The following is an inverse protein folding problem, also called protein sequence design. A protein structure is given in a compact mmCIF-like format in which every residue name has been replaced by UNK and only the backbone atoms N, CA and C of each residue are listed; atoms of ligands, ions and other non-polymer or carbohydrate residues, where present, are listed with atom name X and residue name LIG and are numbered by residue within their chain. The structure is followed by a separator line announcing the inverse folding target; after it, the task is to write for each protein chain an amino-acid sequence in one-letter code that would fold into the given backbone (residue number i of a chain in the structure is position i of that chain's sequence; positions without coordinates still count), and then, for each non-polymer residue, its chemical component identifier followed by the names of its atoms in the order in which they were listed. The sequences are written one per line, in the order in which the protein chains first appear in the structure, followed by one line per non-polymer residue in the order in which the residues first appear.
data_IF_240231638534
#
_entry.id   IF_240231638534
#
_cell.length_a   1.000
_cell.length_b   1.000
_cell.length_c   1.000
_cell.angle_alpha   90.00
_cell.angle_beta   90.00
_cell.angle_gamma   90.00
#
_symmetry.space_group_name_H-M   'P 1'
#
loop_
_entity.id
_entity.type
_entity.pdbx_description
1 polymer ?
#
# COMPACT_ATOMS: atom_id res chain seq x y z
N UNK A 1 16.44 6.84 -8.70
CA UNK A 1 14.98 5.49 -8.75
C UNK A 1 15.55 4.64 -7.26
N UNK A 2 14.99 4.24 -6.99
CA UNK A 2 15.25 3.60 -5.68
C UNK A 2 14.99 1.74 -6.37
N UNK A 3 15.91 1.05 -5.82
CA UNK A 3 16.06 -0.54 -6.42
C UNK A 3 15.48 -1.39 -5.78
N UNK A 4 15.17 -0.98 -4.42
CA UNK A 4 14.67 -2.16 -3.05
C UNK A 4 13.18 -2.29 -3.18
N UNK A 5 12.45 -1.18 -4.58
CA UNK A 5 11.48 -1.14 -4.43
C UNK A 5 10.90 -2.08 -6.02
N UNK A 6 9.92 -2.96 -5.75
CA UNK A 6 9.72 -4.06 -7.27
C UNK A 6 9.18 -2.69 -8.46
N UNK A 7 9.87 -3.48 -9.35
CA UNK A 7 9.36 -2.69 -10.60
C UNK A 7 7.89 -2.28 -10.60
N UNK A 8 6.95 -1.17 -10.83
CA UNK A 8 6.11 -0.81 -11.25
C UNK A 8 5.08 -0.75 -9.89
N UNK A 9 5.80 -0.41 -8.74
CA UNK A 9 5.35 -0.07 -7.39
C UNK A 9 5.00 1.29 -7.83
N UNK A 10 4.28 2.05 -6.87
CA UNK A 10 4.11 3.44 -6.58
C UNK A 10 5.08 3.87 -5.58
N UNK A 11 5.96 4.84 -5.85
CA UNK A 11 7.09 5.46 -4.41
C UNK A 11 6.35 6.73 -4.05
N UNK A 12 6.20 7.31 -4.91
CA UNK A 12 5.82 8.81 -4.65
C UNK A 12 4.68 9.35 -5.68
N UNK A 13 4.03 9.89 -4.39
CA UNK A 13 2.90 11.04 -5.53
C UNK A 13 3.46 12.07 -5.82
N UNK A 14 3.41 12.60 -6.81
CA UNK A 14 4.69 14.56 -7.10
C UNK A 14 3.30 15.06 -7.22
N UNK A 15 1.81 14.75 -7.64
CA UNK A 15 0.59 15.63 -7.32
C UNK A 15 -0.54 14.47 -7.17
N UNK A 16 -1.31 15.29 -6.24
CA UNK A 16 -2.28 14.36 -6.00
C UNK A 16 -3.65 14.24 -7.17
N UNK A 17 -4.26 13.59 -7.12
CA UNK A 17 -5.79 13.19 -8.15
C UNK A 17 -6.56 13.32 -7.27
N UNK A 18 -8.06 14.05 -8.11
CA UNK A 18 -9.29 13.20 -7.52
C UNK A 18 -10.25 13.17 -8.08
N UNK A 19 -11.15 12.36 -7.50
CA UNK A 19 -12.35 11.68 -7.93
C UNK A 19 -13.67 12.16 -7.36
N UNK A 20 -14.59 12.38 -8.13
CA UNK A 20 -16.09 12.52 -7.91
C UNK A 20 -17.56 11.56 -8.40
N UNK A 21 -17.26 10.79 -7.39
CA UNK A 21 -17.77 9.46 -7.07
C UNK A 21 -17.22 8.61 -8.07
N UNK A 22 -17.68 8.03 -9.27
CA UNK A 22 -17.27 7.16 -10.22
C UNK A 22 -16.23 7.63 -11.78
N UNK A 23 -16.50 9.10 -11.22
CA UNK A 23 -15.69 9.69 -12.04
C UNK A 23 -14.42 10.28 -11.98
N UNK A 24 -13.58 10.10 -13.06
CA UNK A 24 -11.87 10.86 -12.30
C UNK A 24 -11.86 12.35 -12.87
N UNK A 25 -11.94 13.42 -12.02
CA UNK A 25 -11.39 14.60 -12.52
C UNK A 25 -10.41 15.14 -12.84
N UNK A 26 -9.43 14.03 -12.45
CA UNK A 26 -8.04 14.33 -12.75
C UNK A 26 -6.75 13.16 -12.04
N UNK A 27 -6.27 12.75 -12.90
CA UNK A 27 -5.49 11.21 -12.16
C UNK A 27 -4.55 12.17 -11.41
N UNK A 28 -4.14 11.26 -9.85
CA UNK A 28 -2.64 11.29 -9.70
C UNK A 28 -1.63 11.44 -10.72
N UNK A 29 -0.26 12.28 -10.24
CA UNK A 29 0.77 12.00 -10.65
C UNK A 29 1.89 11.13 -9.75
N UNK A 30 2.09 9.95 -10.39
CA UNK A 30 3.39 8.97 -9.62
C UNK A 30 4.41 9.19 -9.65
N UNK A 31 5.44 8.94 -9.58
CA UNK A 31 6.61 8.25 -9.53
C UNK A 31 6.45 6.98 -9.35
N UNK A 32 6.66 6.00 -10.41
CA UNK A 32 6.95 4.74 -11.13
C UNK A 32 8.48 3.91 -10.43
N UNK A 33 9.08 3.32 -9.75
CA UNK A 33 9.86 2.29 -9.35
C UNK A 33 9.91 1.69 -10.58
N UNK A 34 11.86 1.69 -11.33
CA UNK A 34 12.32 1.65 -12.45
C UNK A 34 12.27 -0.57 -11.95
N UNK A 35 12.73 -0.44 -10.36
CA UNK A 35 12.68 -1.54 -9.45
C UNK A 35 13.84 -2.29 -10.14
N UNK A 36 14.41 -3.36 -8.94
CA UNK A 36 15.23 -4.70 -8.90
C UNK A 36 14.58 -5.47 -9.27
N UNK A 37 15.25 -7.30 -9.59
CA UNK A 37 14.05 -8.54 -9.58
C UNK A 37 13.21 -8.75 -8.72
N UNK A 38 12.30 -9.00 -9.44
CA UNK A 38 10.37 -8.93 -8.08
C UNK A 38 11.32 -10.06 -7.32
N UNK A 39 10.72 -9.28 -6.42
CA UNK A 39 11.15 -10.28 -4.84
C UNK A 39 9.04 -11.01 -5.09
N UNK A 40 8.86 -11.89 -4.82
CA UNK A 40 7.97 -12.65 -4.87
C UNK A 40 7.00 -12.08 -4.15
N UNK A 41 5.43 -12.16 -4.38
CA UNK A 41 4.39 -11.45 -3.60
C UNK A 41 3.92 -11.21 -2.53
N UNK A 42 3.58 -10.12 -1.79
CA UNK A 42 3.45 -9.95 -0.76
C UNK A 42 2.35 -11.14 -0.02
N UNK A 43 3.03 -12.02 0.75
CA UNK A 43 1.57 -13.09 1.31
C UNK A 43 0.03 -12.19 1.45
N UNK A 44 -0.96 -12.89 1.19
CA UNK A 44 -2.41 -12.07 1.42
C UNK A 44 -1.95 -11.89 3.47
N UNK A 45 -2.69 -11.03 3.88
CA UNK A 45 -2.84 -10.20 4.93
C UNK A 45 -3.80 -11.79 5.68
N UNK A 46 -3.38 -12.27 6.29
CA UNK A 46 -4.33 -13.08 7.17
C UNK A 46 -5.00 -12.17 7.67
N UNK A 47 -6.11 -12.38 7.79
CA UNK A 47 -7.35 -11.55 8.63
C UNK A 47 -6.63 -10.83 10.04
N UNK A 48 -7.40 -9.42 10.59
CA UNK A 48 -7.59 -8.96 11.97
C UNK A 48 -8.61 -10.08 12.91
N UNK A 49 -8.18 -10.80 13.42
CA UNK A 49 -8.58 -11.21 14.86
C UNK A 49 -7.97 -11.96 15.89
N UNK A 50 -8.00 -12.08 17.29
CA UNK A 50 -9.46 -11.24 18.12
C UNK A 50 -8.36 -10.43 18.89
N UNK A 51 -8.62 -9.07 20.05
CA UNK A 51 -8.35 -8.42 20.54
C UNK A 51 -8.20 -8.60 21.86
N UNK A 52 -6.65 -8.93 22.78
CA UNK A 52 -6.37 -8.51 23.99
C UNK A 52 -6.78 -9.87 24.74
N UNK A 53 -6.02 -10.83 24.92
CA UNK A 53 -5.45 -11.67 26.40
C UNK A 53 -5.01 -11.27 27.24
N UNK A 54 -5.09 -9.85 27.62
CA UNK A 54 -4.57 -9.13 29.05
C UNK A 54 -5.65 -8.51 29.81
N UNK A 55 -7.04 -8.72 29.43
CA UNK A 55 -8.09 -8.35 30.46
C UNK A 55 -9.11 -9.10 31.18
N UNK A 56 -7.81 -10.43 31.56
CA UNK A 56 -9.07 -11.72 32.63
C UNK A 56 -7.82 -12.05 33.77
N UNK A 57 -7.33 -10.96 33.78
CA UNK A 57 -6.44 -11.04 35.11
C UNK A 57 -6.46 -10.88 36.66
N UNK A 58 -7.96 -9.52 36.27
CA UNK A 58 -8.22 -8.55 37.43
C UNK A 58 -10.17 -9.45 37.60
N UNK A 59 -10.18 -10.63 38.20
CA UNK A 59 -11.70 -11.01 38.67
C UNK A 59 -11.65 -12.34 39.74
#
# INVERSE_FOLDING_TARGET
PNPDVPSGTVTQVVQTGYVIGDRVLRPAMVGVSKGGPKTAAPQPAAEPGPPDARAEKDA
#
